data_IF_139984354524
#
_entry.id   IF_139984354524
#
_cell.length_a   1.000
_cell.length_b   1.000
_cell.length_c   1.000
_cell.angle_alpha   90.00
_cell.angle_beta   90.00
_cell.angle_gamma   90.00
#
_symmetry.space_group_name_H-M   'P 1'
#
loop_
_entity.id
_entity.type
_entity.pdbx_description
1 polymer ?
#
# COMPACT_ATOMS: atom_id res chain seq x y z
N UNK A 1 -47.76 -5.65 1.76
CA UNK A 1 -46.14 -6.04 2.11
C UNK A 1 -45.48 -6.24 0.98
N UNK A 2 -44.41 -5.31 1.25
CA UNK A 2 -42.88 -5.53 0.60
C UNK A 2 -41.87 -6.33 1.27
N UNK A 3 -41.47 -7.58 0.88
CA UNK A 3 -40.23 -8.36 1.25
C UNK A 3 -39.14 -7.62 0.42
N UNK A 4 -38.64 -6.73 1.04
CA UNK A 4 -37.50 -6.57 0.65
C UNK A 4 -35.83 -7.90 0.79
N UNK A 5 -35.22 -8.58 -0.11
CA UNK A 5 -34.32 -9.21 -0.07
C UNK A 5 -32.87 -8.56 -0.01
N UNK A 6 -31.64 -8.44 0.53
CA UNK A 6 -30.21 -7.74 0.61
C UNK A 6 -29.28 -8.23 -0.61
N UNK A 7 -29.21 -7.56 -1.16
CA UNK A 7 -28.02 -7.38 -3.11
C UNK A 7 -26.91 -8.16 -1.49
N UNK A 8 -26.74 -9.02 -2.29
CA UNK A 8 -25.51 -9.77 -1.79
C UNK A 8 -24.65 -9.87 -3.47
N UNK A 9 -23.65 -9.19 -3.48
CA UNK A 9 -22.26 -9.13 -4.15
C UNK A 9 -22.29 -9.47 -5.38
N UNK A 10 -22.78 -9.60 -6.66
CA UNK A 10 -22.61 -9.87 -7.61
C UNK A 10 -20.61 -9.73 -8.41
N UNK A 11 -20.46 -10.72 -7.75
CA UNK A 11 -18.68 -10.80 -9.29
C UNK A 11 -18.78 -11.27 -10.30
N UNK A 12 -19.43 -10.83 -11.31
CA UNK A 12 -19.43 -11.53 -12.59
C UNK A 12 -17.87 -11.64 -13.20
N UNK A 13 -17.35 -12.71 -13.17
CA UNK A 13 -15.75 -12.91 -14.03
C UNK A 13 -16.04 -13.50 -15.50
N UNK A 14 -15.97 -12.37 -15.98
CA UNK A 14 -16.52 -13.35 -17.73
C UNK A 14 -14.93 -13.83 -17.61
N UNK A 15 -15.21 -14.96 -18.05
CA UNK A 15 -14.28 -16.22 -18.46
C UNK A 15 -14.03 -16.09 -20.08
N UNK A 16 -12.64 -15.40 -20.57
CA UNK A 16 -12.66 -15.63 -21.96
C UNK A 16 -11.45 -16.69 -22.07
N UNK A 17 -11.82 -17.70 -22.46
CA UNK A 17 -11.06 -19.28 -22.97
C UNK A 17 -10.03 -19.02 -23.91
N UNK A 18 -8.94 -19.20 -24.08
CA UNK A 18 -8.29 -19.03 -24.75
C UNK A 18 -7.02 -20.57 -24.10
N UNK A 19 -6.70 -21.32 -24.58
CA UNK A 19 -6.10 -22.00 -25.27
C UNK A 19 -4.69 -21.95 -26.24
N UNK A 20 -3.66 -21.18 -25.45
CA UNK A 20 -2.25 -21.87 -26.53
C UNK A 20 -1.00 -22.02 -25.47
N UNK A 21 -0.71 -23.43 -26.35
CA UNK A 21 0.64 -24.24 -25.48
C UNK A 21 1.81 -22.99 -25.93
N UNK A 22 2.59 -22.94 -25.15
CA UNK A 22 3.81 -22.38 -24.93
C UNK A 22 4.42 -22.61 -23.75
N UNK A 23 5.59 -22.96 -23.78
CA UNK A 23 6.25 -23.00 -22.62
C UNK A 23 7.24 -21.27 -22.42
N UNK A 24 6.80 -20.52 -21.70
CA UNK A 24 7.77 -19.45 -21.04
C UNK A 24 7.24 -19.08 -19.47
N UNK A 25 7.95 -19.21 -18.60
CA UNK A 25 7.81 -18.89 -17.31
C UNK A 25 7.83 -17.43 -17.04
N UNK A 26 7.17 -16.65 -17.75
CA UNK A 26 7.22 -15.40 -16.85
C UNK A 26 5.99 -15.39 -15.27
N UNK A 27 7.04 -15.35 -14.31
CA UNK A 27 6.19 -15.28 -13.33
C UNK A 27 5.42 -13.92 -13.37
N UNK A 28 4.20 -13.58 -13.84
CA UNK A 28 3.07 -12.60 -13.50
C UNK A 28 2.43 -12.61 -12.00
N UNK A 29 3.45 -11.74 -11.36
CA UNK A 29 2.30 -11.31 -10.25
C UNK A 29 1.49 -10.91 -10.41
N UNK A 30 0.12 -11.33 -10.05
CA UNK A 30 -0.90 -10.89 -10.62
C UNK A 30 -1.47 -10.45 -8.87
N UNK A 31 -0.71 -9.08 -8.29
CA UNK A 31 -1.62 -8.33 -7.49
C UNK A 31 -3.48 -8.05 -7.86
N UNK A 32 -4.38 -8.96 -7.41
CA UNK A 32 -5.45 -8.34 -7.30
C UNK A 32 -5.03 -7.38 -6.50
N UNK A 33 -5.06 -6.00 -6.27
CA UNK A 33 -5.55 -4.75 -5.69
C UNK A 33 -6.88 -4.92 -5.64
N UNK A 34 -6.98 -5.35 -3.65
CA UNK A 34 -8.28 -5.33 -4.06
C UNK A 34 -8.39 -4.05 -3.08
N UNK A 35 -9.49 -3.10 -3.56
CA UNK A 35 -9.11 -1.92 -3.08
C UNK A 35 -8.34 -1.05 -3.22
N UNK A 36 -8.82 0.17 -3.83
CA UNK A 36 -7.78 1.33 -3.73
C UNK A 36 -8.16 2.18 -2.61
N UNK A 37 -6.97 1.92 -1.55
CA UNK A 37 -6.53 2.69 -0.48
C UNK A 37 -5.35 3.81 -1.31
N UNK A 38 -6.06 4.97 -1.95
CA UNK A 38 -5.20 6.71 -1.93
C UNK A 38 -4.15 6.36 -0.77
N UNK A 39 -3.09 6.21 -0.62
CA UNK A 39 -2.13 7.17 0.70
C UNK A 39 -2.75 8.23 -0.16
N UNK A 40 -3.14 8.67 1.41
CA UNK A 40 -3.16 10.84 1.33
C UNK A 40 -2.04 11.07 1.32
N UNK A 41 -1.44 11.93 0.90
CA UNK A 41 0.09 12.66 1.32
C UNK A 41 -0.52 13.27 2.40
N UNK A 42 -1.42 13.64 2.59
CA UNK A 42 -1.56 14.07 4.47
C UNK A 42 -1.47 13.19 5.73
N UNK A 43 -1.71 11.98 5.21
CA UNK A 43 -1.50 10.71 6.11
C UNK A 43 0.13 10.23 6.26
N UNK A 44 0.71 9.77 5.13
CA UNK A 44 2.49 10.01 5.15
C UNK A 44 3.04 11.10 5.85
N UNK A 45 3.02 12.53 5.65
CA UNK A 45 3.58 13.17 6.18
C UNK A 45 2.55 13.62 7.67
N UNK A 46 1.89 13.51 8.14
CA UNK A 46 1.81 13.33 9.48
C UNK A 46 2.11 11.98 10.50
N UNK A 47 2.31 10.82 9.58
CA UNK A 47 3.01 10.01 10.15
C UNK A 47 4.51 10.26 10.37
N UNK A 48 4.77 10.44 9.35
CA UNK A 48 6.46 11.18 9.61
C UNK A 48 6.65 12.10 10.52
N UNK A 49 5.82 13.19 10.42
CA UNK A 49 5.89 14.45 11.54
C UNK A 49 5.70 13.25 12.52
N UNK A 50 5.16 12.88 13.06
CA UNK A 50 4.57 12.20 14.56
C UNK A 50 6.19 11.02 14.78
N UNK A 51 6.41 10.67 13.70
CA UNK A 51 7.94 9.66 13.85
C UNK A 51 8.94 10.99 14.76
N UNK A 52 9.18 11.83 13.97
CA UNK A 52 10.09 12.65 13.84
C UNK A 52 9.92 13.74 15.04
N UNK A 53 8.71 14.16 15.62
CA UNK A 53 8.50 14.55 17.02
C UNK A 53 8.72 13.65 17.90
N UNK A 54 8.37 12.02 18.04
CA UNK A 54 8.68 11.29 18.84
C UNK A 54 10.13 10.78 18.98
N UNK A 55 10.89 11.19 17.79
CA UNK A 55 12.52 11.71 18.16
C UNK A 55 12.67 12.37 18.53
N UNK A 56 12.50 13.55 18.22
CA UNK A 56 13.31 14.47 18.97
C UNK A 56 12.96 14.99 20.38
N UNK A 57 11.54 14.22 20.68
CA UNK A 57 11.10 14.44 22.24
C UNK A 57 12.22 13.14 23.16
N UNK A 58 12.06 11.82 22.26
CA UNK A 58 13.17 10.96 22.94
C UNK A 58 14.92 11.23 23.02
N UNK A 59 15.56 12.01 22.20
CA UNK A 59 16.99 12.90 22.02
C UNK A 59 16.98 13.80 22.94
N UNK A 60 16.10 15.28 22.83
CA UNK A 60 16.18 16.07 23.41
C UNK A 60 15.14 16.52 24.84
N UNK A 61 14.51 15.49 25.23
CA UNK A 61 13.04 15.62 25.86
C UNK A 61 13.53 15.51 27.18
N UNK A 62 14.44 16.92 27.74
CA UNK A 62 14.69 16.91 29.43
C UNK A 62 13.65 17.02 30.31
N UNK A 63 12.25 17.02 30.27
CA UNK A 63 11.20 17.05 31.33
C UNK A 63 10.56 15.68 32.07
N UNK A 64 10.02 16.04 32.79
CA UNK A 64 9.34 14.85 33.57
C UNK A 64 7.95 14.93 32.47
N UNK A 65 8.34 13.07 32.18
CA UNK A 65 7.23 12.80 31.19
C UNK A 65 7.60 12.82 29.85
N UNK A 66 8.30 13.18 29.42
CA UNK A 66 9.11 12.82 28.41
C UNK A 66 8.99 11.39 27.65
N UNK A 67 8.96 10.24 28.40
CA UNK A 67 9.59 9.26 28.75
C UNK A 67 7.95 8.25 28.16
N UNK A 68 6.78 9.02 28.59
CA UNK A 68 5.21 8.74 27.86
C UNK A 68 4.82 9.52 26.79
N UNK A 69 5.10 10.90 26.84
CA UNK A 69 5.21 11.59 25.60
C UNK A 69 6.04 10.84 24.26
N UNK A 70 6.99 10.81 23.99
CA UNK A 70 7.96 10.12 23.13
C UNK A 70 7.00 8.72 22.99
N UNK A 71 6.86 7.84 23.41
CA UNK A 71 6.25 6.18 23.40
C UNK A 71 5.03 6.65 22.85
N UNK A 72 4.05 7.44 22.84
CA UNK A 72 2.80 7.94 22.76
C UNK A 72 2.50 8.36 20.97
N UNK A 73 3.69 9.23 20.86
CA UNK A 73 3.99 9.28 19.56
C UNK A 73 4.37 8.55 18.54
N UNK A 74 5.03 7.85 19.16
CA UNK A 74 5.98 6.44 18.37
C UNK A 74 4.53 5.33 17.92
N UNK A 75 3.40 5.16 19.12
CA UNK A 75 2.42 4.47 18.76
C UNK A 75 1.27 4.81 18.00
N UNK A 76 1.11 6.21 18.37
CA UNK A 76 0.30 6.67 17.07
C UNK A 76 0.75 7.12 16.11
N UNK A 77 2.39 7.23 15.52
CA UNK A 77 3.01 7.49 14.25
C UNK A 77 2.97 6.43 13.42
N UNK A 78 2.99 5.01 14.56
CA UNK A 78 2.93 3.25 13.96
C UNK A 78 1.39 3.49 13.76
N UNK A 79 0.20 3.08 14.07
CA UNK A 79 -1.29 3.32 14.29
C UNK A 79 -1.60 4.02 12.73
N UNK A 80 -1.06 5.00 12.87
CA UNK A 80 -1.58 5.88 11.56
C UNK A 80 -0.91 5.57 10.19
N UNK A 81 0.37 5.17 10.16
CA UNK A 81 0.82 4.80 9.03
C UNK A 81 0.84 3.54 8.55
N UNK A 82 0.47 2.09 9.95
CA UNK A 82 0.15 0.89 9.71
C UNK A 82 -1.25 0.40 9.67
N UNK A 83 -1.96 1.13 10.18
CA UNK A 83 -3.15 0.80 10.40
C UNK A 83 -4.00 0.28 8.87
N UNK A 84 -3.31 0.89 7.48
CA UNK A 84 -4.00 0.25 6.27
C UNK A 84 -2.92 -1.64 6.40
N UNK A 85 -1.81 -0.68 6.26
CA UNK A 85 -0.65 -2.51 6.24
C UNK A 85 -1.25 -3.92 7.07
N UNK A 86 -1.55 -3.55 7.95
CA UNK A 86 -2.11 -4.17 9.45
C UNK A 86 -3.40 -5.33 8.63
N UNK A 87 -4.32 -4.40 8.65
CA UNK A 87 -5.76 -4.68 7.75
C UNK A 87 -5.39 -5.19 6.81
N UNK A 88 -4.74 -4.70 5.97
CA UNK A 88 -4.38 -5.55 4.54
C UNK A 88 -3.73 -7.56 4.68
N UNK A 89 -2.61 -7.15 5.45
CA UNK A 89 -1.98 -8.10 6.30
C UNK A 89 -3.09 -9.24 6.78
N UNK A 90 -3.67 -8.92 7.37
CA UNK A 90 -4.83 -9.75 8.07
C UNK A 90 -5.86 -10.54 7.34
N UNK A 91 -6.40 -9.78 6.27
CA UNK A 91 -7.37 -10.33 5.47
C UNK A 91 -6.15 -10.82 3.85
N UNK A 92 -5.60 -10.63 4.01
CA UNK A 92 -4.55 -11.16 2.90
C UNK A 92 -3.76 -12.64 3.48
N UNK A 93 -4.01 -13.07 5.10
CA UNK A 93 -3.55 -13.99 5.70
C UNK A 93 -4.51 -14.95 5.87
N UNK A 94 -5.88 -14.38 6.13
CA UNK A 94 -6.97 -15.05 6.30
C UNK A 94 -7.90 -15.87 4.66
N UNK A 95 -7.26 -14.72 3.84
CA UNK A 95 -7.65 -15.25 2.37
C UNK A 95 -6.14 -16.73 1.50
N UNK A 96 -5.53 -17.51 2.52
CA UNK A 96 -4.46 -18.19 2.19
C UNK A 96 -3.12 -17.24 1.44
N UNK A 97 -2.68 -16.10 1.51
CA UNK A 97 -1.99 -15.33 1.01
C UNK A 97 -0.86 -14.41 1.34
N UNK A 98 0.25 -15.79 2.58
CA UNK A 98 0.98 -15.33 3.43
C UNK A 98 1.57 -14.60 2.99
N UNK A 99 2.14 -14.79 1.42
CA UNK A 99 3.64 -14.35 1.47
C UNK A 99 3.34 -12.89 0.19
N UNK A 100 1.86 -12.37 0.70
CA UNK A 100 1.88 -10.51 -0.04
C UNK A 100 2.76 -9.72 0.95
N UNK A 101 3.27 -8.42 0.01
CA UNK A 101 3.78 -6.82 0.87
C UNK A 101 3.54 -6.46 2.05
N UNK A 102 2.25 -6.46 2.15
CA UNK A 102 1.09 -6.20 3.41
C UNK A 102 1.62 -7.17 4.40
N UNK A 103 1.95 -8.25 4.03
CA UNK A 103 1.92 -9.77 5.21
C UNK A 103 3.39 -9.76 5.82
N UNK A 104 4.41 -9.39 4.38
CA UNK A 104 5.62 -9.38 4.97
C UNK A 104 5.87 -8.21 6.02
N UNK A 105 5.57 -6.98 5.49
CA UNK A 105 5.49 -5.53 6.28
C UNK A 105 5.34 -5.87 7.90
N UNK A 106 4.10 -6.31 8.06
CA UNK A 106 3.65 -6.49 9.27
C UNK A 106 4.04 -7.69 10.11
N UNK A 107 4.55 -8.16 9.29
CA UNK A 107 6.05 -9.48 9.67
C UNK A 107 6.84 -8.84 10.35
N UNK A 108 7.44 -7.72 9.72
CA UNK A 108 9.00 -7.07 10.15
C UNK A 108 8.26 -6.17 11.00
N UNK A 109 7.48 -5.43 10.90
CA UNK A 109 7.06 -4.63 12.08
C UNK A 109 6.30 -5.42 13.42
N UNK A 110 5.81 -6.44 13.61
CA UNK A 110 5.93 -7.25 14.56
C UNK A 110 7.11 -7.68 15.51
N UNK A 111 8.03 -8.19 14.64
CA UNK A 111 9.41 -8.36 14.49
C UNK A 111 10.28 -6.81 15.49
N UNK A 112 10.15 -6.38 14.96
CA UNK A 112 10.19 -4.74 16.04
C UNK A 112 9.97 -4.75 17.11
N UNK A 113 8.60 -4.61 17.51
CA UNK A 113 7.90 -4.65 18.31
C UNK A 113 7.80 -5.64 18.96
N UNK A 114 8.35 -6.66 18.82
CA UNK A 114 9.11 -8.24 20.10
C UNK A 114 10.18 -7.66 20.56
N UNK A 115 11.18 -7.04 20.01
CA UNK A 115 12.20 -6.87 20.68
C UNK A 115 12.48 -5.53 21.74
N UNK A 116 11.12 -4.87 21.28
CA UNK A 116 10.35 -3.61 21.86
C UNK A 116 11.09 -2.27 21.24
N UNK A 117 11.29 -2.66 20.12
CA UNK A 117 12.44 -1.22 19.08
C UNK A 117 10.98 -0.71 18.54
N UNK A 118 10.02 0.26 18.95
CA UNK A 118 9.63 1.06 18.60
C UNK A 118 9.14 2.10 17.74
N UNK A 119 10.67 3.02 17.55
CA UNK A 119 11.15 3.71 16.74
C UNK A 119 11.16 3.29 14.99
N UNK A 120 11.67 1.92 15.54
CA UNK A 120 12.00 0.65 13.84
C UNK A 120 10.53 0.35 13.64
N UNK A 121 9.91 -0.37 14.13
CA UNK A 121 8.28 -0.14 14.05
C UNK A 121 7.56 0.46 13.02
N UNK A 122 7.60 1.80 13.65
CA UNK A 122 7.16 2.90 13.20
C UNK A 122 8.01 3.52 11.77
N UNK A 123 9.48 3.34 11.63
CA UNK A 123 9.65 3.57 10.74
C UNK A 123 9.50 2.75 9.58
N UNK A 124 9.66 1.86 9.44
CA UNK A 124 9.39 0.52 8.78
C UNK A 124 7.97 0.57 8.05
N UNK A 125 7.20 0.93 8.75
CA UNK A 125 5.60 1.75 8.20
C UNK A 125 5.54 2.62 7.59
N UNK A 126 6.21 3.94 8.29
CA UNK A 126 6.37 5.58 7.52
C UNK A 126 7.27 4.79 6.03
N UNK A 127 8.28 4.36 5.85
CA UNK A 127 8.92 4.19 4.77
C UNK A 127 8.43 3.28 3.88
N UNK A 128 7.78 2.04 4.17
CA UNK A 128 6.41 1.48 3.77
C UNK A 128 5.60 2.45 2.82
N UNK A 129 4.55 3.63 3.57
CA UNK A 129 3.64 4.24 3.18
C UNK A 129 4.10 5.30 2.14
N UNK A 130 5.62 5.87 2.17
CA UNK A 130 6.45 6.54 1.16
C UNK A 130 6.49 5.50 -0.20
N UNK A 131 7.03 4.31 0.07
CA UNK A 131 7.28 3.57 -1.25
C UNK A 131 6.15 3.41 -1.59
N UNK A 132 4.92 2.70 -1.25
CA UNK A 132 3.69 2.95 -1.69
C UNK A 132 3.53 4.05 -2.96
N UNK A 133 3.83 4.80 -2.21
CA UNK A 133 3.46 6.87 -2.91
C UNK A 133 4.29 6.58 -3.94
N UNK A 134 5.25 6.31 -3.87
CA UNK A 134 6.13 6.22 -4.96
C UNK A 134 6.14 5.47 -6.29
N UNK A 135 5.17 4.09 -5.74
CA UNK A 135 5.08 3.20 -6.41
C UNK A 135 3.95 3.68 -7.84
N UNK A 136 2.86 3.82 -6.92
CA UNK A 136 1.82 4.75 -7.45
C UNK A 136 2.15 5.96 -8.55
N UNK A 137 2.75 6.59 -7.87
CA UNK A 137 3.25 7.70 -9.21
C UNK A 137 4.13 7.18 -10.06
N UNK A 138 5.01 6.21 -9.85
CA UNK A 138 5.48 5.65 -10.80
C UNK A 138 5.04 4.71 -12.03
N UNK A 139 4.06 3.67 -11.36
CA UNK A 139 2.81 3.23 -12.56
C UNK A 139 2.35 4.07 -13.47
N UNK A 140 1.75 5.37 -12.79
CA UNK A 140 1.13 6.53 -13.07
C UNK A 140 1.75 7.43 -14.21
N UNK A 141 2.91 7.53 -14.14
CA UNK A 141 3.94 8.12 -15.00
C UNK A 141 4.07 7.39 -16.18
N UNK A 142 4.79 5.88 -15.87
CA UNK A 142 5.01 4.75 -16.82
C UNK A 142 3.13 4.59 -17.66
N UNK A 143 2.05 4.99 -17.33
CA UNK A 143 0.75 4.16 -18.25
C UNK A 143 0.76 5.83 -18.89
N UNK A 144 1.13 7.20 -18.67
CA UNK A 144 1.24 8.28 -19.19
C UNK A 144 2.00 8.12 -20.37
N UNK A 145 3.19 7.75 -20.61
CA UNK A 145 4.51 7.32 -21.83
C UNK A 145 3.93 6.76 -22.31
N UNK A 146 3.18 5.40 -21.85
CA UNK A 146 2.91 4.68 -23.31
C UNK A 146 1.53 5.22 -23.92
N UNK A 147 0.77 5.92 -23.59
CA UNK A 147 -0.38 6.28 -24.15
C UNK A 147 0.02 7.60 -25.19
N UNK A 148 1.34 8.59 -24.70
CA UNK A 148 2.06 9.21 -25.41
C UNK A 148 2.64 8.90 -26.71
N UNK A 149 3.28 7.46 -26.82
CA UNK A 149 3.29 6.40 -27.46
C UNK A 149 2.41 6.13 -28.34
N UNK A 150 1.41 5.78 -27.92
CA UNK A 150 0.05 5.51 -28.62
C UNK A 150 -0.17 6.66 -29.57
N UNK A 151 -0.38 7.64 -28.91
CA UNK A 151 -0.99 8.96 -29.73
C UNK A 151 -0.25 9.42 -30.83
N UNK A 152 0.94 8.79 -31.26
CA UNK A 152 1.75 8.82 -32.27
C UNK A 152 1.02 8.49 -33.36
N UNK A 153 -0.14 7.32 -33.61
CA UNK A 153 -0.56 6.57 -34.43
C UNK A 153 -1.61 8.20 -35.24
N UNK A 154 -1.37 8.34 -36.62
CA UNK A 154 -1.84 9.36 -37.26
C UNK A 154 -3.27 8.85 -37.40
N UNK A 155 -4.29 9.70 -37.71
CA UNK A 155 -5.61 8.86 -37.98
C UNK A 155 -5.91 9.23 -39.46
N UNK A 156 -4.90 9.87 -39.87
CA UNK A 156 -4.94 10.33 -41.48
C UNK A 156 -3.87 9.82 -41.96
N UNK A 157 -4.01 9.39 -42.77
CA UNK A 157 -2.99 8.77 -44.38
C UNK A 157 -3.53 9.17 -45.13
N UNK A 158 -2.95 10.49 -45.79
CA UNK A 158 -3.08 10.97 -47.08
C UNK A 158 -2.69 10.48 -48.21
N UNK A 159 -3.26 9.66 -48.87
CA UNK A 159 -2.91 8.90 -50.10
C UNK A 159 -2.78 9.99 -51.51
N UNK A 160 -1.76 10.42 -51.52
CA UNK A 160 -1.60 11.12 -52.65
C UNK A 160 -1.85 10.50 -53.72
N UNK A 161 -2.47 10.70 -55.07
CA UNK A 161 -2.47 9.73 -56.18
C UNK A 161 -1.96 10.53 -57.14
#
# INVERSE_FOLDING_TARGET
MGAEKPDIGGCDCHYCNGHDDGHGHNHAHGHCRDGESHTSPSEIILALGLLAVGMTVRTWGAFPGAAVVWKVALILSYAVAGWRVLRGAVRGIAAGRMFDENSLMALASLGAMAIGEMPEAAGVMAFFSVGEYLQDMAVERSRGSIRALMDIRPEYASVAR
#
